data_IF_930927795511
#
_entry.id   IF_930927795511
#
_cell.length_a   1.000
_cell.length_b   1.000
_cell.length_c   1.000
_cell.angle_alpha   90.00
_cell.angle_beta   90.00
_cell.angle_gamma   90.00
#
_symmetry.space_group_name_H-M   'P 1'
#
loop_
_entity.id
_entity.type
_entity.pdbx_description
1 polymer ?
#
# COMPACT_ATOMS: atom_id res chain seq x y z
N UNK A 1 24.47 -17.64 -32.76
CA UNK A 1 23.74 -18.45 -32.36
C UNK A 1 22.76 -18.44 -32.93
N UNK A 2 22.24 -19.92 -33.59
CA UNK A 2 21.33 -20.27 -34.19
C UNK A 2 20.37 -20.23 -33.30
N UNK A 3 18.81 -20.63 -33.76
CA UNK A 3 17.71 -21.00 -33.02
C UNK A 3 17.89 -22.32 -32.10
N UNK A 4 18.28 -23.48 -33.02
CA UNK A 4 19.09 -24.58 -32.57
C UNK A 4 20.41 -24.33 -31.62
N UNK A 5 20.92 -24.09 -31.73
CA UNK A 5 22.30 -23.95 -30.75
C UNK A 5 21.82 -23.56 -29.54
N UNK A 6 20.13 -22.46 -29.43
CA UNK A 6 19.73 -21.99 -27.76
C UNK A 6 19.07 -22.91 -27.75
N UNK A 7 18.30 -23.54 -28.16
CA UNK A 7 17.54 -24.59 -27.52
C UNK A 7 18.44 -25.71 -27.08
N UNK A 8 19.50 -26.19 -27.65
CA UNK A 8 20.83 -27.24 -26.87
C UNK A 8 21.47 -26.27 -25.49
N UNK A 9 21.25 -25.44 -25.77
CA UNK A 9 22.36 -24.38 -24.31
C UNK A 9 20.99 -24.78 -23.35
N UNK A 10 19.62 -24.20 -23.73
CA UNK A 10 18.72 -24.13 -22.42
C UNK A 10 18.55 -25.55 -21.78
N UNK A 11 18.31 -26.55 -22.94
CA UNK A 11 18.19 -28.13 -22.16
C UNK A 11 19.42 -28.11 -21.37
N UNK A 12 20.50 -28.04 -21.60
CA UNK A 12 21.93 -28.48 -20.87
C UNK A 12 21.55 -27.75 -19.47
N UNK A 13 21.14 -26.11 -19.79
CA UNK A 13 21.52 -25.34 -18.55
C UNK A 13 20.01 -25.95 -17.61
N UNK A 14 19.05 -26.56 -17.59
CA UNK A 14 18.12 -26.87 -17.20
C UNK A 14 18.40 -28.31 -16.47
N UNK A 15 19.07 -29.10 -17.12
CA UNK A 15 19.60 -30.42 -17.12
C UNK A 15 20.51 -30.61 -15.83
N UNK A 16 21.81 -29.03 -16.29
CA UNK A 16 22.01 -29.03 -14.85
C UNK A 16 21.94 -28.66 -13.20
N UNK A 17 20.65 -27.46 -14.26
CA UNK A 17 19.95 -26.79 -12.38
C UNK A 17 19.25 -27.89 -11.91
N UNK A 18 18.74 -28.87 -11.80
CA UNK A 18 18.00 -29.87 -11.82
C UNK A 18 19.17 -30.96 -10.91
N UNK A 19 20.44 -30.13 -10.81
CA UNK A 19 21.35 -31.54 -10.44
C UNK A 19 21.79 -32.70 -11.55
N UNK A 20 21.39 -32.85 -12.09
CA UNK A 20 22.18 -33.79 -13.10
C UNK A 20 23.76 -33.22 -13.72
N UNK A 21 24.64 -34.69 -12.94
CA UNK A 21 26.21 -34.03 -13.51
C UNK A 21 26.61 -34.04 -14.74
N UNK A 22 27.28 -32.65 -15.46
CA UNK A 22 27.87 -33.17 -16.79
C UNK A 22 28.42 -34.13 -17.56
N UNK A 23 28.56 -34.87 -17.30
CA UNK A 23 28.90 -36.23 -17.28
C UNK A 23 28.04 -37.20 -17.95
N UNK A 24 27.04 -37.27 -17.03
CA UNK A 24 25.43 -37.74 -17.31
C UNK A 24 24.27 -36.88 -18.38
N UNK A 25 24.77 -35.53 -18.71
CA UNK A 25 23.99 -34.66 -19.59
C UNK A 25 24.84 -35.31 -21.05
N UNK A 26 25.69 -35.47 -21.16
CA UNK A 26 27.16 -35.29 -22.62
C UNK A 26 26.55 -36.79 -22.91
N UNK A 27 26.37 -37.56 -21.79
CA UNK A 27 26.04 -39.07 -22.59
C UNK A 27 24.45 -39.22 -22.65
N UNK A 28 23.54 -38.50 -22.11
CA UNK A 28 21.93 -38.47 -22.57
C UNK A 28 21.81 -37.71 -23.86
N UNK A 29 22.46 -36.54 -24.05
CA UNK A 29 22.40 -35.93 -25.28
C UNK A 29 23.02 -36.01 -26.09
N UNK A 30 23.88 -37.07 -26.01
CA UNK A 30 24.92 -37.54 -27.30
C UNK A 30 26.20 -36.05 -27.65
N UNK A 31 26.05 -35.17 -26.57
CA UNK A 31 27.48 -34.48 -27.33
C UNK A 31 28.86 -34.74 -26.38
N UNK A 32 29.55 -33.74 -26.82
CA UNK A 32 30.99 -34.25 -25.92
C UNK A 32 31.02 -33.23 -24.68
N UNK A 33 31.78 -33.88 -23.62
CA UNK A 33 31.91 -33.07 -22.11
C UNK A 33 32.52 -32.19 -22.76
N UNK A 34 33.41 -31.43 -23.50
CA UNK A 34 34.43 -30.14 -23.34
C UNK A 34 32.79 -29.32 -24.41
N UNK A 35 31.91 -29.58 -24.62
CA UNK A 35 31.00 -28.98 -25.42
C UNK A 35 30.04 -28.13 -23.82
N UNK A 36 29.56 -29.46 -23.41
CA UNK A 36 28.66 -29.15 -22.25
C UNK A 36 29.50 -28.14 -21.24
N UNK A 37 30.72 -28.34 -20.67
CA UNK A 37 30.98 -27.47 -19.62
C UNK A 37 31.65 -25.82 -20.75
N UNK A 38 31.81 -26.04 -21.83
CA UNK A 38 32.00 -24.79 -22.86
C UNK A 38 30.62 -23.40 -22.71
N UNK A 39 29.03 -24.51 -22.50
CA UNK A 39 28.20 -23.57 -22.53
C UNK A 39 27.99 -23.25 -21.17
N UNK A 40 28.21 -24.49 -20.24
CA UNK A 40 28.31 -24.19 -18.90
C UNK A 40 28.95 -22.63 -18.71
N UNK A 41 30.13 -22.74 -18.78
CA UNK A 41 30.67 -21.23 -18.79
C UNK A 41 30.33 -20.25 -19.34
N UNK A 42 29.56 -20.32 -20.36
CA UNK A 42 29.14 -19.17 -21.15
C UNK A 42 27.66 -18.71 -20.33
N UNK A 43 27.41 -19.31 -19.50
CA UNK A 43 26.19 -19.40 -18.56
C UNK A 43 25.87 -18.20 -18.13
N UNK A 44 26.89 -17.49 -17.43
CA UNK A 44 26.73 -15.99 -16.95
C UNK A 44 26.15 -14.96 -18.09
N UNK A 45 26.24 -15.70 -19.20
CA UNK A 45 26.31 -14.48 -20.75
C UNK A 45 24.49 -14.88 -20.58
N UNK A 46 23.99 -16.19 -20.55
CA UNK A 46 23.11 -16.49 -20.74
C UNK A 46 22.04 -16.31 -19.65
N UNK A 47 22.63 -16.54 -18.56
CA UNK A 47 21.08 -15.40 -16.95
C UNK A 47 21.58 -14.03 -16.91
N UNK A 48 22.60 -13.41 -17.33
CA UNK A 48 22.30 -11.75 -17.82
C UNK A 48 21.60 -11.62 -18.78
N UNK A 49 21.10 -12.05 -19.50
CA UNK A 49 19.64 -12.08 -20.22
C UNK A 49 18.26 -12.28 -19.73
N UNK A 50 18.00 -13.84 -19.13
CA UNK A 50 17.04 -13.64 -18.30
C UNK A 50 16.58 -12.92 -17.12
N UNK A 51 17.44 -12.06 -16.69
CA UNK A 51 17.34 -11.08 -15.89
C UNK A 51 16.80 -9.85 -16.22
N UNK A 52 16.72 -9.21 -17.43
CA UNK A 52 15.52 -8.58 -17.82
C UNK A 52 13.81 -8.18 -17.89
N UNK A 53 13.31 -9.64 -17.80
CA UNK A 53 11.66 -9.66 -18.05
C UNK A 53 11.39 -10.01 -16.27
N UNK A 54 10.67 -8.77 -16.31
CA UNK A 54 10.32 -8.37 -14.94
C UNK A 54 8.75 -8.92 -14.87
N UNK A 55 8.39 -10.04 -14.47
CA UNK A 55 7.09 -10.99 -14.69
C UNK A 55 6.42 -10.01 -13.93
N UNK A 56 6.17 -9.05 -13.08
CA UNK A 56 5.35 -8.37 -12.52
C UNK A 56 4.79 -6.71 -13.38
N UNK A 57 5.68 -6.32 -14.20
CA UNK A 57 6.07 -5.31 -15.36
C UNK A 57 4.76 -5.95 -16.39
N UNK A 58 5.22 -7.33 -16.44
CA UNK A 58 4.50 -8.32 -17.72
C UNK A 58 2.67 -8.21 -16.96
N UNK A 59 3.04 -8.66 -16.05
CA UNK A 59 1.54 -8.71 -15.73
C UNK A 59 0.42 -7.46 -15.57
N UNK A 60 1.36 -6.54 -14.62
CA UNK A 60 1.02 -5.44 -13.93
C UNK A 60 0.44 -4.38 -15.26
N UNK A 61 1.32 -4.42 -16.52
CA UNK A 61 1.26 -3.51 -17.46
C UNK A 61 0.50 -4.49 -18.34
N UNK A 62 -0.46 -4.36 -18.65
CA UNK A 62 -1.96 -5.57 -19.99
C UNK A 62 -2.41 -4.56 -20.35
N UNK A 63 -2.14 -2.74 -20.16
CA UNK A 63 -2.76 -1.87 -20.49
C UNK A 63 -2.76 -1.90 -22.20
N UNK A 64 -3.64 -2.28 -22.69
CA UNK A 64 -3.59 -2.08 -24.35
C UNK A 64 -3.76 -0.62 -24.58
N UNK A 65 -3.83 0.08 -24.25
CA UNK A 65 -4.28 2.04 -24.35
C UNK A 65 -2.66 3.08 -23.84
N UNK A 66 -1.69 1.83 -23.32
CA UNK A 66 -0.68 2.08 -22.41
C UNK A 66 0.16 3.55 -23.71
N UNK A 67 0.75 3.42 -24.58
CA UNK A 67 1.47 3.76 -26.02
C UNK A 67 0.30 4.67 -27.12
N UNK A 68 -0.65 4.00 -26.84
CA UNK A 68 -1.62 4.72 -28.16
C UNK A 68 -2.84 4.75 -27.44
N UNK A 69 -4.22 5.80 -27.90
CA UNK A 69 -5.18 5.82 -27.52
C UNK A 69 -5.95 5.34 -27.95
N UNK A 70 -7.19 4.63 -27.63
CA UNK A 70 -8.20 4.08 -28.06
C UNK A 70 -8.93 4.49 -29.56
N UNK A 71 -9.43 3.78 -30.21
CA UNK A 71 -10.04 4.75 -31.51
C UNK A 71 -11.50 5.87 -31.01
N UNK A 72 -11.86 6.82 -31.87
CA UNK A 72 -12.77 7.81 -31.66
C UNK A 72 -14.15 7.13 -30.85
N UNK A 73 -14.54 6.08 -31.57
CA UNK A 73 -15.96 5.13 -31.21
C UNK A 73 -15.70 4.72 -29.44
N UNK A 74 -14.55 4.37 -29.43
CA UNK A 74 -14.36 3.63 -28.45
C UNK A 74 -14.53 4.95 -27.13
N UNK A 75 -13.51 5.86 -27.06
CA UNK A 75 -13.56 6.81 -26.67
C UNK A 75 -14.70 7.64 -26.00
N UNK A 76 -15.71 7.77 -27.30
CA UNK A 76 -17.09 7.97 -27.36
C UNK A 76 -17.62 7.35 -26.34
N UNK A 77 -17.93 5.99 -26.21
CA UNK A 77 -18.34 5.22 -25.52
C UNK A 77 -17.93 4.78 -24.09
N UNK A 78 -16.89 5.18 -23.67
CA UNK A 78 -16.24 5.52 -22.81
C UNK A 78 -17.26 7.08 -21.96
N UNK A 79 -16.85 7.54 -22.71
CA UNK A 79 -17.25 9.62 -22.42
C UNK A 79 -18.87 9.34 -21.86
N UNK A 80 -19.70 8.52 -22.76
CA UNK A 80 -20.87 8.15 -22.59
C UNK A 80 -20.86 7.34 -21.53
N UNK A 81 -20.41 6.53 -20.92
CA UNK A 81 -20.09 5.53 -19.82
C UNK A 81 -20.31 6.23 -18.45
N UNK A 82 -19.25 7.26 -18.21
CA UNK A 82 -18.78 8.30 -17.39
C UNK A 82 -19.93 8.84 -16.95
N UNK A 83 -20.90 8.32 -15.97
CA UNK A 83 -21.89 9.58 -14.90
C UNK A 83 -21.06 10.96 -14.96
N UNK A 84 -21.70 12.10 -15.19
CA UNK A 84 -21.11 13.72 -14.91
C UNK A 84 -21.93 13.54 -13.85
N UNK A 85 -21.20 13.23 -12.31
CA UNK A 85 -21.49 13.85 -11.05
C UNK A 85 -21.25 15.23 -11.66
N UNK A 86 -22.49 15.97 -11.04
CA UNK A 86 -22.59 17.71 -10.75
C UNK A 86 -21.96 17.18 -9.43
N UNK A 87 -20.50 17.62 -9.56
CA UNK A 87 -19.87 17.47 -8.04
C UNK A 87 -19.98 18.91 -7.92
N UNK A 88 -20.57 19.24 -6.88
CA UNK A 88 -20.14 20.63 -6.35
C UNK A 88 -19.43 20.92 -5.36
N UNK A 89 -18.13 20.53 -6.20
CA UNK A 89 -16.69 20.80 -5.44
C UNK A 89 -16.98 22.40 -4.90
N UNK A 90 -16.72 22.31 -3.94
CA UNK A 90 -16.91 23.83 -2.64
C UNK A 90 -17.60 24.63 -3.56
N UNK A 91 -18.35 24.73 -3.43
CA UNK A 91 -20.12 26.11 -3.55
C UNK A 91 -19.17 27.47 -2.90
N UNK A 92 -19.29 28.21 -2.85
CA UNK A 92 -18.27 29.14 -1.97
C UNK A 92 -19.51 29.61 -1.02
N UNK A 93 -19.54 29.56 0.34
CA UNK A 93 -20.20 29.88 1.75
C UNK A 93 -20.29 31.54 1.36
N UNK A 94 -22.08 31.56 0.63
CA UNK A 94 -22.73 33.06 0.82
C UNK A 94 -22.68 33.09 2.24
N UNK A 95 -21.88 34.55 2.57
CA UNK A 95 -21.63 34.91 3.75
C UNK A 95 -23.15 35.31 5.04
N UNK A 96 -24.03 35.53 4.15
CA UNK A 96 -25.35 36.33 4.62
C UNK A 96 -26.57 35.15 4.31
N UNK A 97 -26.12 34.04 4.53
CA UNK A 97 -26.89 32.94 4.37
C UNK A 97 -26.61 31.95 5.61
N UNK A 98 -27.49 31.53 6.53
CA UNK A 98 -27.10 30.74 7.89
C UNK A 98 -26.64 29.40 7.41
N UNK A 99 -25.28 28.84 7.72
CA UNK A 99 -24.77 27.61 7.47
C UNK A 99 -25.22 26.55 7.96
N UNK A 100 -25.73 25.46 7.07
CA UNK A 100 -25.96 24.44 7.67
C UNK A 100 -25.20 23.18 8.57
N UNK A 101 -25.55 22.85 9.67
CA UNK A 101 -25.07 22.07 10.52
C UNK A 101 -24.23 21.01 9.38
N UNK A 102 -22.91 20.45 9.17
CA UNK A 102 -22.99 19.57 8.60
C UNK A 102 -22.74 18.31 9.68
N UNK A 103 -23.59 17.29 8.74
CA UNK A 103 -23.51 15.98 9.72
C UNK A 103 -22.07 15.62 10.08
N UNK A 104 -21.04 14.81 11.03
CA UNK A 104 -19.60 14.73 10.92
C UNK A 104 -19.58 13.44 11.77
N UNK A 105 -20.98 12.41 12.05
CA UNK A 105 -21.07 11.34 12.36
C UNK A 105 -20.19 10.01 12.10
N UNK A 106 -19.66 10.60 10.64
CA UNK A 106 -19.26 9.72 10.08
C UNK A 106 -17.70 9.99 10.23
N UNK A 107 -16.93 11.19 10.56
CA UNK A 107 -15.88 11.01 11.53
C UNK A 107 -15.78 10.84 12.42
N UNK A 108 -15.39 9.50 12.83
CA UNK A 108 -14.99 9.15 13.92
C UNK A 108 -13.98 9.63 14.42
N UNK A 109 -13.53 9.93 15.08
CA UNK A 109 -12.35 10.88 15.52
C UNK A 109 -11.40 10.01 15.31
N UNK A 110 -10.47 10.31 16.46
CA UNK A 110 -9.09 9.26 16.43
C UNK A 110 -9.65 8.13 17.45
N UNK A 111 -9.37 7.64 17.68
CA UNK A 111 -10.24 6.08 18.54
C UNK A 111 -9.32 6.54 19.71
N UNK A 112 -10.22 7.25 20.70
CA UNK A 112 -9.79 8.15 21.72
C UNK A 112 -9.46 6.92 23.47
N UNK A 113 -9.99 5.75 22.89
CA UNK A 113 -9.39 4.79 23.69
C UNK A 113 -8.24 4.25 23.68
N UNK A 114 -7.75 3.80 21.69
CA UNK A 114 -6.68 3.61 21.64
C UNK A 114 -5.15 4.63 21.90
N UNK A 115 -5.51 5.46 21.58
CA UNK A 115 -4.96 6.88 22.26
C UNK A 115 -4.49 7.24 23.76
N UNK A 116 -5.51 6.62 24.39
CA UNK A 116 -5.58 6.73 25.92
C UNK A 116 -4.79 5.34 26.39
N UNK A 117 -4.89 4.57 26.05
CA UNK A 117 -3.81 3.09 25.91
C UNK A 117 -2.12 3.48 25.25
N UNK A 118 -2.18 3.84 24.19
CA UNK A 118 -0.49 3.84 24.24
C UNK A 118 -0.22 5.44 24.82
N UNK A 119 -0.49 6.33 25.26
CA UNK A 119 -0.12 7.00 26.11
C UNK A 119 0.35 6.95 27.26
N UNK A 120 -1.22 6.30 28.25
CA UNK A 120 -0.63 5.75 28.94
C UNK A 120 0.14 4.41 29.64
N UNK A 121 0.18 3.46 28.40
CA UNK A 121 1.57 2.65 28.11
C UNK A 121 2.93 3.30 27.68
N UNK A 122 2.92 4.69 27.35
CA UNK A 122 4.19 5.54 27.45
C UNK A 122 4.47 5.69 29.31
N UNK A 123 3.63 6.29 29.54
CA UNK A 123 3.23 6.42 31.21
C UNK A 123 4.35 5.23 32.56
N UNK A 124 3.28 4.26 31.73
CA UNK A 124 3.83 3.23 32.30
C UNK A 124 5.13 2.33 32.36
N UNK A 125 5.78 2.73 30.77
CA UNK A 125 6.73 2.07 30.98
C UNK A 125 7.90 2.62 31.57
N UNK A 126 7.79 4.31 32.13
CA UNK A 126 9.21 4.27 33.08
C UNK A 126 8.50 3.65 34.97
N UNK A 127 7.14 3.31 34.81
CA UNK A 127 7.65 2.64 36.03
C UNK A 127 8.17 1.53 36.81
N UNK A 128 8.72 0.97 37.47
CA UNK A 128 8.56 -0.30 38.34
C UNK A 128 7.43 -1.80 38.17
N UNK A 129 8.10 -2.71 37.13
CA UNK A 129 7.39 -3.55 36.62
C UNK A 129 5.65 -4.23 37.68
N UNK A 130 6.17 -4.07 38.89
CA UNK A 130 5.35 -4.70 39.58
C UNK A 130 4.30 -3.69 39.48
N UNK A 131 4.62 -2.26 39.39
CA UNK A 131 3.34 -1.01 39.53
C UNK A 131 2.54 -0.79 38.05
N UNK A 132 3.34 -1.31 37.01
CA UNK A 132 2.84 -0.66 35.67
C UNK A 132 1.56 -0.61 35.43
N UNK A 133 0.53 -2.03 35.61
CA UNK A 133 -0.53 -1.72 35.52
C UNK A 133 -1.17 -0.99 36.32
N UNK A 134 -1.20 -0.40 37.65
CA UNK A 134 -1.75 0.33 38.08
C UNK A 134 -1.59 1.77 37.65
N UNK A 135 -0.26 2.05 37.38
CA UNK A 135 0.21 3.37 36.23
C UNK A 135 -0.39 3.52 35.12
N UNK A 136 -0.72 2.77 34.47
CA UNK A 136 -1.55 2.66 33.31
C UNK A 136 -3.07 3.04 33.20
N UNK A 137 -3.44 2.18 34.50
CA UNK A 137 -5.28 2.46 34.51
C UNK A 137 -5.17 3.89 35.48
N UNK A 138 -4.55 4.28 36.39
CA UNK A 138 -4.52 5.40 36.99
C UNK A 138 -3.95 6.75 35.81
N UNK A 139 -2.87 6.38 34.60
CA UNK A 139 -2.67 7.32 33.88
C UNK A 139 -4.26 7.49 32.70
N UNK A 140 -5.18 6.12 32.45
CA UNK A 140 -6.44 6.82 31.75
C UNK A 140 -7.22 7.27 32.14
N UNK A 141 -7.08 6.96 33.39
CA UNK A 141 -8.65 7.48 34.22
C UNK A 141 -7.91 9.13 34.44
N UNK A 142 -7.37 9.54 34.87
CA UNK A 142 -6.61 11.00 34.54
C UNK A 142 -7.35 11.39 33.49
N UNK A 143 -6.72 11.21 32.29
CA UNK A 143 -6.70 11.44 31.13
C UNK A 143 -8.64 11.10 30.68
N UNK A 144 -9.29 10.68 31.22
CA UNK A 144 -10.75 10.62 31.32
C UNK A 144 -11.29 11.50 32.36
N UNK A 145 -11.02 12.04 33.17
CA UNK A 145 -11.22 13.00 33.66
C UNK A 145 -10.70 14.69 33.76
N UNK A 146 -9.55 14.51 33.03
CA UNK A 146 -9.20 16.34 32.30
C UNK A 146 -10.08 16.37 30.95
N UNK A 147 -10.72 15.28 30.36
CA UNK A 147 -11.86 15.70 29.59
C UNK A 147 -13.04 15.73 30.02
N UNK A 148 -13.62 15.45 30.77
CA UNK A 148 -14.74 15.78 31.88
C UNK A 148 -14.80 16.80 32.07
N UNK A 149 -13.56 17.40 32.72
CA UNK A 149 -13.14 19.24 33.12
C UNK A 149 -13.07 20.04 31.93
N UNK A 150 -12.39 19.47 30.83
CA UNK A 150 -12.53 20.36 29.62
C UNK A 150 -13.81 20.96 28.81
N UNK A 151 -14.47 19.45 28.90
CA UNK A 151 -15.90 19.54 28.27
C UNK A 151 -16.93 20.34 29.38
N UNK A 152 -16.79 20.32 31.04
CA UNK A 152 -17.54 21.37 31.40
C UNK A 152 -17.29 23.13 31.42
N UNK A 153 -16.34 23.34 31.55
CA UNK A 153 -15.34 24.24 31.05
C UNK A 153 -15.81 25.15 29.92
N UNK A 154 -15.95 24.01 28.82
CA UNK A 154 -16.04 24.34 27.33
C UNK A 154 -17.60 24.59 27.87
N UNK A 155 -18.78 23.86 28.27
CA UNK A 155 -19.88 24.35 28.50
C UNK A 155 -20.37 25.69 29.36
N UNK A 156 -19.32 26.27 30.11
CA UNK A 156 -19.69 27.32 31.04
C UNK A 156 -19.52 28.70 29.73
N UNK A 157 -18.25 28.18 29.13
CA UNK A 157 -17.83 29.18 28.15
C UNK A 157 -19.25 29.40 27.01
N UNK A 158 -19.52 28.74 26.58
CA UNK A 158 -20.84 28.22 25.23
C UNK A 158 -22.22 29.25 26.42
N UNK A 159 -22.51 28.92 27.88
CA UNK A 159 -23.26 29.83 27.85
C UNK A 159 -23.34 31.11 28.36
N UNK A 160 -21.83 31.65 28.19
CA UNK A 160 -21.33 32.94 28.09
C UNK A 160 -21.33 33.64 27.17
N UNK A 161 -21.21 32.95 26.05
CA UNK A 161 -21.55 33.45 24.77
C UNK A 161 -22.77 33.31 24.41
N UNK A 162 -23.86 32.16 24.56
CA UNK A 162 -24.95 32.34 24.26
C UNK A 162 -26.05 33.53 24.66
N UNK A 163 -25.69 33.90 26.50
CA UNK A 163 -26.36 34.77 26.67
C UNK A 163 -26.12 36.24 25.60
N UNK A 164 -25.02 36.31 25.85
CA UNK A 164 -24.68 37.96 25.00
C UNK A 164 -24.76 37.59 23.36
N UNK A 165 -25.55 36.64 22.95
CA UNK A 165 -25.95 36.77 21.67
C UNK A 165 -27.56 36.48 21.21
N UNK A 166 -28.47 36.66 22.13
CA UNK A 166 -29.96 36.95 21.93
C UNK A 166 -30.06 38.27 21.06
N UNK A 167 -29.91 38.02 20.14
CA UNK A 167 -30.22 39.64 18.81
C UNK A 167 -31.24 38.99 17.91
#
# INVERSE_FOLDING_TARGET
MNEEEWTEAKDILFLHETGIPPEKIAKVKKISIERVREILGNVEVVVKRRNKMNVVQEVGNQNKWKDELPTEEILNHMVASLEAEDRHDGARTIPSRPINAVDRSDRLGEDRKITDRIEAGKVASKAPEPLKEVVEAAAIAQRERDRAEWEDAQSEVSKLLDDDLDL
#
